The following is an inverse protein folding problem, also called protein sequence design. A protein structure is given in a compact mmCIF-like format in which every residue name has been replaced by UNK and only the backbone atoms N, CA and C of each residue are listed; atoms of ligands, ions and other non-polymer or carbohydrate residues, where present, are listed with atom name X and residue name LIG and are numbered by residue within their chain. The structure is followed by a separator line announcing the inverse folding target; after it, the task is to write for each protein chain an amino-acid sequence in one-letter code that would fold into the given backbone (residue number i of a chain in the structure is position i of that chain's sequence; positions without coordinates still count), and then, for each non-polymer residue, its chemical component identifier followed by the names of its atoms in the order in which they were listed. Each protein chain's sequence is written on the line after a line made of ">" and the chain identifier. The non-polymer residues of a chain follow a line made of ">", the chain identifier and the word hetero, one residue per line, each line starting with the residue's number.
data_IF_077662261935
#
_entry.id   IF_077662261935
#
_cell.length_a   1.000
_cell.length_b   1.000
_cell.length_c   1.000
_cell.angle_alpha   90.00
_cell.angle_beta   90.00
_cell.angle_gamma   90.00
#
_symmetry.space_group_name_H-M   'P 1'
#
loop_
_entity.id
_entity.type
_entity.pdbx_description
1 polymer ?
#
# COMPACT_ATOMS: atom_id res chain seq x y z
N UNK A 1 13.00 -12.95 3.16
CA UNK A 1 12.49 -11.62 3.79
C UNK A 1 12.95 -10.52 3.14
N UNK A 2 12.37 -10.02 2.21
CA UNK A 2 12.22 -9.01 1.32
C UNK A 2 11.16 -8.00 1.82
N UNK A 3 12.02 -7.37 2.24
CA UNK A 3 11.46 -6.04 3.22
C UNK A 3 11.36 -4.53 2.39
N UNK A 4 11.65 -4.59 1.63
CA UNK A 4 11.33 -3.65 0.27
C UNK A 4 10.91 -2.32 0.92
N UNK A 5 9.39 -2.35 1.99
CA UNK A 5 9.38 -1.60 2.51
C UNK A 5 9.36 -0.89 3.87
N UNK A 6 10.49 -2.04 4.69
CA UNK A 6 10.75 -1.59 5.87
C UNK A 6 11.78 -0.54 5.61
N UNK A 7 12.64 -0.28 4.35
CA UNK A 7 13.55 0.83 4.15
C UNK A 7 12.24 2.32 4.06
N UNK A 8 11.38 2.17 3.92
CA UNK A 8 10.74 3.54 4.34
C UNK A 8 9.72 3.89 5.89
N UNK A 9 10.54 2.54 6.71
CA UNK A 9 9.45 2.33 8.17
C UNK A 9 8.55 1.81 8.07
N UNK A 10 7.74 1.25 7.07
CA UNK A 10 6.79 -0.06 7.33
C UNK A 10 6.79 -0.75 8.45
N UNK A 11 7.46 -0.77 9.20
CA UNK A 11 8.00 -1.48 10.37
C UNK A 11 6.59 -1.98 11.13
N UNK A 12 6.52 -3.40 12.41
CA UNK A 12 5.56 -3.40 12.86
C UNK A 12 4.01 -3.32 12.53
N UNK A 13 3.95 -4.68 12.17
CA UNK A 13 2.76 -5.39 11.32
C UNK A 13 2.29 -4.71 10.36
N UNK A 14 2.79 -3.37 9.29
CA UNK A 14 2.24 -2.78 8.52
C UNK A 14 2.64 -3.21 7.27
N UNK A 15 3.38 -4.28 7.31
CA UNK A 15 3.46 -4.88 5.84
C UNK A 15 2.60 -6.06 5.85
N UNK A 16 1.98 -6.29 4.70
CA UNK A 16 0.91 -7.77 4.34
C UNK A 16 1.81 -9.06 2.99
N UNK A 17 2.19 -9.66 3.78
CA UNK A 17 2.50 -10.49 2.41
C UNK A 17 1.96 -11.49 2.05
N UNK A 18 1.69 -11.72 0.87
CA UNK A 18 0.68 -13.10 -0.34
C UNK A 18 2.00 -13.47 -1.33
N UNK A 19 2.48 -14.26 -1.07
CA UNK A 19 3.25 -14.79 -2.23
C UNK A 19 4.64 -14.06 -2.22
N UNK A 20 5.21 -13.98 -3.38
CA UNK A 20 5.88 -13.29 -3.74
C UNK A 20 5.96 -11.48 -3.51
N UNK A 21 4.63 -11.28 -3.14
CA UNK A 21 4.35 -9.89 -3.21
C UNK A 21 3.87 -9.26 -2.02
N UNK A 22 4.30 -8.10 -1.31
CA UNK A 22 4.22 -7.77 -0.42
C UNK A 22 3.05 -6.42 -0.55
N UNK A 23 2.70 -5.60 0.46
CA UNK A 23 2.03 -4.55 0.53
C UNK A 23 2.01 -3.40 1.63
N UNK A 24 1.92 -2.65 1.74
CA UNK A 24 1.62 -1.33 2.54
C UNK A 24 0.18 -0.48 2.43
N UNK A 25 -0.29 0.33 3.27
CA UNK A 25 -1.53 0.90 3.13
C UNK A 25 -0.54 2.05 3.75
N UNK A 26 -0.74 3.57 3.37
CA UNK A 26 -1.00 4.80 3.93
C UNK A 26 -1.88 5.73 4.04
N UNK A 27 -2.58 6.03 5.47
CA UNK A 27 -3.64 7.18 5.12
C UNK A 27 -2.52 8.51 5.09
N UNK A 28 -3.23 8.97 3.85
CA UNK A 28 -2.58 9.87 3.68
C UNK A 28 -3.61 11.26 3.55
N UNK A 29 -2.91 12.31 4.37
CA UNK A 29 -3.61 13.46 4.66
C UNK A 29 -3.03 14.65 3.84
N UNK A 30 -4.03 15.61 3.15
CA UNK A 30 -4.00 16.42 2.11
C UNK A 30 -4.39 17.39 2.43
N UNK A 31 -4.43 18.75 1.87
CA UNK A 31 -5.14 19.77 2.59
C UNK A 31 -6.22 19.84 3.19
N UNK A 32 -7.23 19.26 2.19
CA UNK A 32 -8.76 19.19 2.18
C UNK A 32 -9.03 17.64 2.31
N UNK A 33 -8.64 16.77 2.61
CA UNK A 33 -8.72 15.17 2.11
C UNK A 33 -7.85 14.73 2.92
N UNK A 34 -9.09 13.31 2.84
CA UNK A 34 -7.65 11.97 3.90
C UNK A 34 -8.17 10.80 2.45
N UNK A 35 -7.15 10.46 2.19
CA UNK A 35 -7.26 9.29 1.31
C UNK A 35 -6.51 8.39 1.60
N UNK A 36 -6.20 7.17 1.14
CA UNK A 36 -5.97 5.72 1.60
C UNK A 36 -4.87 5.10 -0.03
N UNK A 37 -3.63 5.04 0.20
CA UNK A 37 -2.73 4.86 -0.97
C UNK A 37 -2.44 2.84 -0.45
N UNK A 38 -2.95 2.37 -1.47
CA UNK A 38 -1.96 0.81 -0.89
C UNK A 38 -1.02 0.54 -2.55
N UNK A 39 0.20 0.34 -1.85
CA UNK A 39 1.06 0.10 -2.32
C UNK A 39 1.38 -1.66 -2.61
N UNK A 40 1.65 -1.81 -3.55
CA UNK A 40 1.96 -3.08 -4.06
C UNK A 40 3.30 -3.57 -4.50
N UNK A 41 4.62 -4.43 -3.98
CA UNK A 41 5.88 -4.60 -4.66
C UNK A 41 5.49 -6.34 -5.04
N UNK A 42 6.21 -6.47 -6.13
CA UNK A 42 6.31 -7.43 -6.58
C UNK A 42 7.77 -7.78 -6.41
N UNK A 43 8.56 -9.07 -5.66
CA UNK A 43 9.96 -9.63 -5.84
C UNK A 43 10.59 -9.57 -7.18
N UNK A 44 11.78 -8.59 -7.10
CA UNK A 44 12.51 -8.67 -8.56
C UNK A 44 11.94 -7.73 -9.81
N UNK A 45 10.78 -6.42 -9.20
CA UNK A 45 10.47 -5.68 -9.65
C UNK A 45 10.91 -4.48 -9.26
N UNK A 46 11.46 -3.35 -10.00
CA UNK A 46 11.59 -2.04 -9.67
C UNK A 46 10.11 -1.36 -9.02
N UNK A 47 10.07 -0.17 -8.11
CA UNK A 47 9.16 0.23 -7.72
C UNK A 47 8.01 -0.05 -7.00
N UNK A 48 6.75 -0.05 -7.33
CA UNK A 48 5.39 -0.13 -6.52
C UNK A 48 4.37 0.12 -7.58
N UNK A 49 3.62 -0.79 -7.69
CA UNK A 49 2.46 -0.76 -8.16
C UNK A 49 1.27 0.44 -7.07
N UNK A 50 0.38 1.39 -7.03
CA UNK A 50 -0.25 2.22 -6.28
C UNK A 50 -1.85 2.62 -6.69
N UNK A 51 -2.78 2.14 -5.88
CA UNK A 51 -3.97 2.34 -5.97
C UNK A 51 -4.30 3.25 -4.95
N UNK A 52 -5.31 4.20 -5.08
CA UNK A 52 -5.84 5.11 -4.15
C UNK A 52 -7.25 5.21 -3.85
N UNK A 53 -7.65 5.27 -2.51
CA UNK A 53 -9.24 5.31 -2.52
C UNK A 53 -9.61 5.98 -1.44
N UNK A 54 -11.04 6.56 -1.10
CA UNK A 54 -11.20 7.74 -0.16
C UNK A 54 -11.66 6.74 1.53
N UNK A 55 -11.91 5.11 1.11
CA UNK A 55 -12.20 4.43 2.04
C UNK A 55 -11.73 2.28 2.15
N UNK A 56 -10.69 2.02 2.76
CA UNK A 56 -10.59 1.06 2.27
C UNK A 56 -11.45 0.02 2.98
N UNK A 57 -12.54 0.34 3.58
CA UNK A 57 -13.65 -0.80 3.58
C UNK A 57 -14.69 -1.03 3.12
N UNK A 58 -14.48 -0.83 1.93
CA UNK A 58 -15.69 -1.22 0.94
C UNK A 58 -14.93 -1.41 -0.39
N UNK A 59 -13.58 -1.39 -0.62
CA UNK A 59 -12.76 -1.42 -1.95
C UNK A 59 -12.71 -3.00 -1.85
N UNK A 60 -12.88 -3.32 -3.32
CA UNK A 60 -12.71 -4.28 -4.41
C UNK A 60 -11.43 -4.16 -4.89
N UNK A 61 -10.46 -4.69 -5.28
CA UNK A 61 -9.54 -4.35 -6.80
C UNK A 61 -9.69 -5.21 -7.83
N UNK A 62 -10.01 -4.25 -8.88
CA UNK A 62 -9.60 -5.00 -9.72
C UNK A 62 -8.42 -4.70 -10.84
N UNK A 63 -8.56 -6.27 -11.45
CA UNK A 63 -7.27 -6.64 -11.97
C UNK A 63 -6.64 -5.56 -12.62
N UNK A 64 -6.70 -4.32 -12.64
CA UNK A 64 -5.59 -3.27 -13.14
C UNK A 64 -4.68 -2.36 -11.95
N UNK A 65 -3.84 -2.46 -12.52
CA UNK A 65 -2.73 -1.40 -11.46
C UNK A 65 -3.27 -0.18 -12.08
N UNK A 66 -4.07 0.80 -11.21
CA UNK A 66 -4.15 2.10 -11.55
C UNK A 66 -2.99 3.33 -12.13
N UNK A 67 -2.02 3.19 -11.29
CA UNK A 67 -0.51 3.86 -11.76
C UNK A 67 0.84 3.10 -10.87
N UNK A 68 1.86 3.29 -11.72
CA UNK A 68 3.23 3.02 -10.95
C UNK A 68 3.98 3.92 -10.40
N UNK A 69 4.30 4.13 -9.05
CA UNK A 69 4.90 4.98 -8.47
C UNK A 69 6.62 4.76 -8.72
N UNK A 70 7.85 5.28 -8.65
CA UNK A 70 8.95 4.80 -8.18
C UNK A 70 9.41 5.44 -6.54
N UNK A 71 10.50 4.76 -6.23
CA UNK A 71 10.68 4.51 -5.36
C UNK A 71 10.48 6.27 -4.40
N UNK A 72 11.02 7.18 -5.44
CA UNK A 72 11.10 8.54 -4.87
C UNK A 72 9.66 8.92 -4.75
N UNK A 73 8.50 8.78 -5.18
CA UNK A 73 7.24 9.23 -4.96
C UNK A 73 6.38 8.28 -3.73
N UNK A 74 6.86 7.35 -3.89
CA UNK A 74 6.59 6.45 -2.24
C UNK A 74 7.17 7.13 -1.05
N UNK A 75 8.36 7.76 -1.53
CA UNK A 75 9.20 8.40 -0.23
C UNK A 75 8.90 9.88 0.36
N UNK A 76 8.43 9.89 -1.15
CA UNK A 76 7.63 11.82 -0.89
C UNK A 76 6.32 11.63 -0.06
N UNK A 77 5.19 10.69 -0.73
CA UNK A 77 4.18 9.81 0.13
C UNK A 77 4.05 10.03 1.83
N UNK A 78 5.58 9.15 1.99
CA UNK A 78 5.79 8.67 3.40
C UNK A 78 6.23 9.73 4.06
N UNK A 79 6.87 10.63 3.54
CA UNK A 79 7.56 12.14 3.92
C UNK A 79 6.36 12.67 4.63
N UNK A 80 5.23 13.00 4.03
CA UNK A 80 4.26 14.17 4.08
C UNK A 80 3.53 13.72 5.48
N UNK A 81 3.31 15.29 6.06
CA UNK A 81 3.13 15.49 7.24
C UNK A 81 1.69 15.03 7.42
N UNK A 82 1.57 14.49 8.93
CA UNK A 82 0.40 13.63 9.00
C UNK A 82 -0.07 12.40 8.42
N UNK A 83 0.47 11.92 7.71
CA UNK A 83 0.78 10.50 6.81
C UNK A 83 0.82 9.28 8.02
N UNK A 84 0.59 8.42 7.41
CA UNK A 84 1.14 6.99 7.96
C UNK A 84 0.38 6.01 7.59
N UNK A 85 1.58 5.10 8.01
CA UNK A 85 1.38 3.23 7.55
C UNK A 85 -0.15 3.13 8.40
N UNK A 86 -0.68 2.34 7.80
CA UNK A 86 -1.89 1.33 8.81
C UNK A 86 -2.02 0.28 8.51
N UNK A 87 -2.43 -0.16 9.53
CA UNK A 87 -2.37 -1.70 9.96
C UNK A 87 -2.67 -2.51 9.14
N UNK A 88 -1.92 -3.94 8.57
CA UNK A 88 -2.45 -4.61 7.76
C UNK A 88 -3.52 -5.37 7.42
N UNK A 89 -4.34 -5.29 8.41
CA UNK A 89 -5.89 -5.84 8.32
C UNK A 89 -6.50 -5.51 7.46
N UNK A 90 -6.51 -4.12 6.93
CA UNK A 90 -7.19 -3.38 5.90
C UNK A 90 -6.97 -4.12 4.57
N UNK A 91 -5.34 -4.04 4.38
CA UNK A 91 -5.13 -4.71 3.34
C UNK A 91 -5.57 -6.57 3.35
N UNK A 92 -5.37 -7.28 3.95
CA UNK A 92 -5.91 -8.53 4.05
C UNK A 92 -7.65 -8.26 3.51
N UNK A 93 -7.95 -6.94 4.43
CA UNK A 93 -9.48 -7.39 3.87
C UNK A 93 -9.84 -7.08 2.48
N UNK A 94 -8.96 -6.13 1.85
CA UNK A 94 -9.60 -5.82 0.28
C UNK A 94 -9.16 -6.81 -0.38
N UNK A 95 -7.56 -7.52 -0.26
CA UNK A 95 -7.12 -8.79 -0.93
C UNK A 95 -8.33 -9.80 -0.84
N UNK A 96 -8.79 -10.35 0.41
CA UNK A 96 -9.94 -11.60 0.67
C UNK A 96 -10.73 -11.27 -0.40
N UNK A 97 -11.55 -9.85 -0.46
CA UNK A 97 -12.96 -9.45 -1.29
C UNK A 97 -12.65 -9.44 -2.36
N UNK A 98 -11.72 -8.93 -3.03
CA UNK A 98 -10.88 -9.23 -4.63
C UNK A 98 -10.23 -10.40 -4.57
N UNK A 99 -10.62 -11.83 -4.28
CA UNK A 99 -10.43 -13.01 -5.11
C UNK A 99 -8.95 -12.68 -5.06
N UNK A 100 -7.55 -11.95 -4.42
CA UNK A 100 -6.50 -12.29 -4.50
C UNK A 100 -5.84 -12.77 -3.30
N UNK A 101 -6.42 -13.25 -2.06
CA UNK A 101 -5.51 -13.74 -1.41
C UNK A 101 -5.73 -15.24 -1.78
N UNK A 102 -4.47 -15.69 -1.66
CA UNK A 102 -4.40 -17.44 -2.01
C UNK A 102 -4.51 -17.68 -0.31
#
# INVERSE_FOLDING_TARGET
>A
MNEYFARFGAEDYNIFHNGNTSYVMLRVVDENMTYFALFEHAEGHDGVGCRMFDSPTEVVLDAAVDETCSDEQLADFVGQPDTAFVHNINIRRILYRSGLLN
#
